data_IF_475048863135
#
_entry.id   IF_475048863135
#
_cell.length_a   1.000
_cell.length_b   1.000
_cell.length_c   1.000
_cell.angle_alpha   90.00
_cell.angle_beta   90.00
_cell.angle_gamma   90.00
#
_symmetry.space_group_name_H-M   'P 1'
#
loop_
_entity.id
_entity.type
_entity.pdbx_description
1 polymer ?
#
# COMPACT_ATOMS: atom_id res chain seq x y z
N UNK A 1 0.71 23.06 0.52
CA UNK A 1 1.22 22.18 -0.81
C UNK A 1 0.62 21.30 -1.55
N UNK A 2 -0.30 20.77 -1.92
CA UNK A 2 -0.45 19.30 -1.98
C UNK A 2 0.40 18.47 -2.78
N UNK A 3 0.21 17.28 -1.65
CA UNK A 3 0.82 16.33 -2.42
C UNK A 3 0.64 15.92 -4.31
N UNK A 4 1.67 15.96 -4.51
CA UNK A 4 1.75 15.34 -6.53
C UNK A 4 2.06 13.70 -5.86
N UNK A 5 1.51 12.98 -6.41
CA UNK A 5 1.79 11.55 -6.72
C UNK A 5 3.06 11.28 -7.45
N UNK A 6 4.29 10.73 -7.24
CA UNK A 6 5.09 10.56 -8.66
C UNK A 6 5.23 9.21 -8.44
N UNK A 7 4.74 8.46 -9.84
CA UNK A 7 4.86 6.77 -9.67
C UNK A 7 5.98 6.44 -9.48
N UNK A 8 7.46 6.93 -10.25
CA UNK A 8 8.76 6.69 -10.19
C UNK A 8 9.36 6.83 -9.12
N UNK A 9 9.29 7.70 -8.35
CA UNK A 9 9.42 7.87 -6.74
C UNK A 9 8.71 6.67 -5.53
N UNK A 10 7.17 6.20 -6.46
CA UNK A 10 6.54 5.36 -5.30
C UNK A 10 7.19 4.03 -5.66
N UNK A 11 7.61 3.71 -6.96
CA UNK A 11 8.38 2.63 -7.21
C UNK A 11 9.60 2.57 -7.15
N UNK A 12 10.53 3.29 -6.67
CA UNK A 12 11.99 3.22 -5.84
C UNK A 12 12.15 3.04 -4.88
N UNK A 13 10.77 3.24 -3.69
CA UNK A 13 11.01 3.33 -2.64
C UNK A 13 10.15 2.11 -2.46
N UNK A 14 9.10 1.30 -3.27
CA UNK A 14 8.89 -0.02 -3.27
C UNK A 14 9.72 -1.04 -3.34
N UNK A 15 10.82 -0.62 -4.90
CA UNK A 15 11.86 -1.80 -4.60
C UNK A 15 12.49 -1.80 -3.90
N UNK A 16 12.96 -0.38 -3.17
CA UNK A 16 14.17 -0.79 -1.97
C UNK A 16 13.49 -1.24 -0.97
N UNK A 17 12.53 -0.92 -0.52
CA UNK A 17 11.99 -1.95 0.50
C UNK A 17 11.82 -3.16 0.53
N UNK A 18 11.40 -3.35 -0.56
CA UNK A 18 11.15 -4.96 -0.70
C UNK A 18 12.45 -6.08 -1.10
N UNK A 19 13.66 -4.59 -1.53
CA UNK A 19 14.82 -5.89 -1.31
C UNK A 19 14.93 -5.49 0.12
N UNK A 20 15.12 -4.65 0.74
CA UNK A 20 15.16 -4.87 2.44
C UNK A 20 14.93 -6.14 2.95
N UNK A 21 13.53 -6.13 2.39
CA UNK A 21 12.71 -7.12 3.13
C UNK A 21 13.02 -8.32 2.70
N UNK A 22 13.37 -8.73 1.50
CA UNK A 22 13.63 -10.27 1.02
C UNK A 22 15.23 -10.48 1.80
N UNK A 23 16.11 -9.90 1.76
CA UNK A 23 17.06 -9.48 2.80
C UNK A 23 17.13 -10.22 4.09
N UNK A 24 16.25 -9.49 4.48
CA UNK A 24 15.74 -9.82 6.48
C UNK A 24 15.27 -11.37 6.27
N UNK A 25 14.08 -11.44 5.25
CA UNK A 25 13.52 -13.16 5.48
C UNK A 25 14.42 -13.50 5.62
N UNK A 26 15.75 -14.02 4.59
CA UNK A 26 16.85 -14.98 4.82
C UNK A 26 17.44 -15.00 6.01
N UNK A 27 17.43 -14.39 7.00
CA UNK A 27 17.94 -13.97 7.63
C UNK A 27 16.95 -14.55 9.48
N UNK A 28 15.83 -14.82 9.11
CA UNK A 28 15.14 -14.97 10.29
C UNK A 28 14.63 -16.41 10.73
N UNK A 29 15.24 -16.17 12.23
CA UNK A 29 15.11 -17.27 13.04
C UNK A 29 13.77 -18.16 12.76
N UNK A 30 12.58 -17.98 12.98
CA UNK A 30 11.39 -18.62 12.75
C UNK A 30 10.76 -18.43 11.68
N UNK A 31 9.91 -19.70 10.89
CA UNK A 31 9.25 -19.68 9.93
C UNK A 31 8.02 -19.31 10.05
N UNK A 32 7.57 -18.79 11.12
CA UNK A 32 6.30 -17.61 11.36
C UNK A 32 7.21 -16.12 10.61
N UNK A 33 8.29 -15.60 11.08
CA UNK A 33 8.76 -14.40 10.44
C UNK A 33 9.11 -14.45 9.34
N UNK A 34 9.33 -16.08 8.52
CA UNK A 34 9.64 -15.57 7.49
C UNK A 34 8.43 -15.76 6.40
N UNK A 35 7.08 -16.46 6.55
CA UNK A 35 5.75 -16.00 6.30
C UNK A 35 5.78 -14.91 6.38
N UNK A 36 5.68 -14.18 7.33
CA UNK A 36 5.26 -12.66 7.60
C UNK A 36 6.29 -11.74 6.19
N UNK A 37 7.45 -12.09 6.32
CA UNK A 37 8.00 -11.32 5.41
C UNK A 37 7.51 -11.90 3.92
N UNK A 38 7.39 -12.91 3.55
CA UNK A 38 7.13 -13.78 2.04
C UNK A 38 6.03 -12.86 2.27
N UNK A 39 4.60 -13.07 2.74
CA UNK A 39 3.60 -12.29 2.15
C UNK A 39 3.55 -10.63 2.26
N UNK A 40 4.52 -10.26 2.54
CA UNK A 40 5.10 -8.67 2.92
C UNK A 40 5.72 -8.16 1.15
N UNK A 41 6.20 -8.97 1.04
CA UNK A 41 6.76 -8.95 -0.18
C UNK A 41 5.89 -9.35 -1.47
N UNK A 42 4.84 -10.13 -1.16
CA UNK A 42 3.71 -10.05 -1.91
C UNK A 42 2.98 -8.92 -2.74
N UNK A 43 2.53 -8.20 -1.42
CA UNK A 43 1.77 -6.64 -1.32
C UNK A 43 2.72 -5.90 -1.62
N UNK A 44 3.82 -5.80 -1.65
CA UNK A 44 4.78 -5.02 -2.31
C UNK A 44 4.74 -5.10 -3.89
N UNK A 45 5.14 -6.30 -4.27
CA UNK A 45 4.81 -7.07 -5.82
C UNK A 45 3.18 -6.52 -6.10
N UNK A 46 2.51 -6.49 -5.80
CA UNK A 46 1.09 -6.14 -5.74
C UNK A 46 0.92 -4.27 -5.40
N UNK A 47 1.53 -3.72 -5.07
CA UNK A 47 1.53 -2.24 -5.23
C UNK A 47 2.10 -1.88 -5.87
N UNK A 48 3.54 -2.79 -6.39
CA UNK A 48 4.19 -2.50 -7.51
C UNK A 48 3.58 -2.31 -8.86
N UNK A 49 2.73 -3.55 -9.09
CA UNK A 49 2.09 -3.63 -10.20
C UNK A 49 1.03 -2.13 -10.16
N UNK A 50 0.46 -2.04 -9.50
CA UNK A 50 -0.51 -1.58 -9.44
C UNK A 50 -0.36 0.20 -9.65
N UNK A 51 1.14 0.57 -9.09
CA UNK A 51 1.51 1.50 -9.41
C UNK A 51 2.38 1.89 -11.12
N UNK A 52 2.78 0.70 -11.86
CA UNK A 52 2.92 0.46 -13.00
C UNK A 52 2.08 0.75 -14.70
N UNK A 53 0.40 0.39 -13.73
CA UNK A 53 -0.07 0.76 -14.27
C UNK A 53 -1.01 2.41 -14.32
N UNK A 54 0.02 3.18 -13.60
CA UNK A 54 -0.13 4.98 -13.35
C UNK A 54 0.64 5.13 -14.20
N UNK A 55 1.89 4.71 -14.47
CA UNK A 55 3.18 4.93 -15.42
C UNK A 55 2.66 5.53 -16.71
N UNK A 56 2.04 4.99 -17.27
CA UNK A 56 1.67 5.33 -19.09
C UNK A 56 0.60 6.35 -18.97
N UNK A 57 -0.24 6.45 -18.00
CA UNK A 57 -0.87 8.22 -17.88
C UNK A 57 -0.52 9.09 -17.46
N UNK A 58 0.60 8.23 -16.06
CA UNK A 58 1.86 9.55 -15.37
C UNK A 58 2.33 10.54 -17.32
N UNK A 59 2.68 9.53 -18.29
CA UNK A 59 3.81 9.95 -19.06
C UNK A 59 2.66 10.42 -20.23
N UNK A 60 1.42 10.45 -20.39
CA UNK A 60 0.61 11.18 -21.07
C UNK A 60 0.51 12.39 -20.75
N UNK A 61 -0.32 12.33 -19.17
CA UNK A 61 -0.68 13.33 -18.92
C UNK A 61 0.73 14.30 -18.21
N UNK A 62 1.51 13.79 -17.94
CA UNK A 62 2.58 14.99 -18.26
C UNK A 62 2.92 15.77 -19.38
N UNK A 63 3.12 15.15 -20.61
CA UNK A 63 3.09 15.79 -21.67
C UNK A 63 2.49 16.77 -22.22
N UNK A 64 1.21 16.67 -21.43
CA UNK A 64 -0.13 17.41 -22.33
C UNK A 64 0.08 19.21 -20.79
N UNK A 65 0.45 18.51 -20.03
CA UNK A 65 -0.25 19.76 -18.44
C UNK A 65 0.20 21.17 -18.83
N UNK A 66 1.34 21.28 -19.72
CA UNK A 66 1.85 22.68 -20.23
C UNK A 66 1.01 23.45 -21.32
N UNK A 67 0.11 22.49 -21.79
CA UNK A 67 -0.48 23.08 -23.15
C UNK A 67 -1.20 23.80 -22.76
N UNK A 68 -2.29 23.60 -21.59
CA UNK A 68 -3.09 24.73 -21.07
C UNK A 68 -3.32 24.79 -19.07
N UNK A 69 -3.71 25.65 -18.55
CA UNK A 69 -4.41 25.99 -17.33
C UNK A 69 -5.43 24.54 -17.37
N UNK A 70 -6.21 24.17 -18.52
CA UNK A 70 -7.04 23.29 -17.81
C UNK A 70 -6.21 21.65 -17.94
N UNK A 71 -5.08 21.52 -18.97
CA UNK A 71 -4.61 20.46 -18.84
C UNK A 71 -3.50 20.26 -17.37
N UNK A 72 -3.04 21.67 -17.17
CA UNK A 72 -2.70 21.27 -16.02
C UNK A 72 -3.65 20.91 -14.45
N UNK A 73 -4.76 21.69 -14.38
CA UNK A 73 -5.56 21.38 -13.80
C UNK A 73 -5.97 19.83 -13.45
N UNK A 74 -6.03 19.02 -14.37
CA UNK A 74 -6.48 18.37 -14.80
C UNK A 74 -5.30 17.15 -14.13
N UNK A 75 -4.09 17.14 -14.47
CA UNK A 75 -3.02 16.35 -13.82
C UNK A 75 -3.07 16.49 -12.59
N UNK A 76 -3.22 17.88 -11.93
CA UNK A 76 -2.85 17.69 -10.83
C UNK A 76 -4.09 17.07 -9.83
N UNK A 77 -5.42 16.99 -10.41
CA UNK A 77 -6.85 16.59 -9.82
C UNK A 77 -6.81 15.34 -10.10
N UNK A 78 -5.80 14.33 -10.76
CA UNK A 78 -5.60 13.28 -10.65
C UNK A 78 -4.93 12.72 -9.95
N UNK A 79 -3.23 13.47 -10.06
CA UNK A 79 -2.58 12.62 -9.24
C UNK A 79 -2.34 13.22 -7.57
N UNK A 80 -3.27 14.25 -7.26
CA UNK A 80 -3.74 14.56 -6.05
C UNK A 80 -4.13 13.40 -5.20
N UNK A 81 -4.61 12.17 -6.09
CA UNK A 81 -5.38 11.04 -5.43
C UNK A 81 -5.81 9.88 -6.84
N UNK A 82 -4.55 9.51 -7.21
CA UNK A 82 -4.41 8.27 -7.80
C UNK A 82 -5.10 6.69 -7.33
N UNK A 83 -5.85 6.31 -8.68
CA UNK A 83 -5.96 4.71 -7.82
C UNK A 83 -5.49 4.11 -7.38
N UNK A 84 -3.89 3.87 -7.25
CA UNK A 84 -3.34 3.35 -6.00
C UNK A 84 -3.49 3.84 -4.97
N UNK A 85 -3.63 5.34 -4.55
CA UNK A 85 -2.90 5.62 -3.20
C UNK A 85 -4.64 5.59 -2.69
N UNK A 86 -5.91 5.91 -3.42
CA UNK A 86 -7.21 4.97 -3.18
C UNK A 86 -7.29 4.08 -2.36
N UNK A 87 -6.53 2.45 -3.51
CA UNK A 87 -7.02 1.08 -2.98
C UNK A 87 -5.91 0.67 -1.83
N UNK A 88 -4.44 1.37 -1.51
CA UNK A 88 -3.37 1.22 -0.48
C UNK A 88 -3.59 2.34 0.64
N UNK A 89 -4.08 3.32 0.64
CA UNK A 89 -3.91 4.15 1.61
C UNK A 89 -5.02 4.92 2.39
N UNK A 90 -6.35 4.43 1.07
CA UNK A 90 -7.74 5.18 1.82
C UNK A 90 -8.64 3.78 2.32
N UNK A 91 -8.30 2.57 1.47
CA UNK A 91 -8.94 1.32 2.24
C UNK A 91 -8.94 1.08 3.25
N UNK A 92 -7.95 1.31 4.13
CA UNK A 92 -7.38 1.07 5.30
C UNK A 92 -5.88 0.20 5.25
N UNK A 93 -6.06 -0.47 6.77
CA UNK A 93 -4.86 -0.95 6.93
C UNK A 93 -4.82 -2.56 6.01
N UNK A 94 -3.60 -2.83 5.82
CA UNK A 94 -3.42 -4.32 5.00
C UNK A 94 -2.89 -4.97 6.34
N UNK A 95 -3.18 -6.03 6.47
CA UNK A 95 -2.37 -6.32 7.42
C UNK A 95 -1.60 -8.20 6.34
N UNK A 96 -0.64 -8.43 6.73
CA UNK A 96 0.49 -9.42 6.09
C UNK A 96 -0.11 -11.03 6.80
N UNK A 97 -0.94 -11.32 8.05
CA UNK A 97 -1.63 -12.46 8.50
C UNK A 97 -2.72 -12.16 8.06
N UNK A 98 -3.75 -12.08 8.53
CA UNK A 98 -5.25 -12.19 7.72
C UNK A 98 -5.39 -10.89 7.12
N UNK A 99 -6.52 -11.44 6.10
CA UNK A 99 -7.52 -9.76 5.52
C UNK A 99 -8.08 -9.14 6.49
N UNK A 100 -8.01 -7.98 6.77
CA UNK A 100 -8.33 -7.38 7.82
C UNK A 100 -9.66 -5.84 7.51
N UNK A 101 -9.26 -5.79 6.44
CA UNK A 101 -10.12 -4.67 5.53
C UNK A 101 -10.92 -5.39 3.97
N UNK A 102 -12.16 -4.66 4.26
CA UNK A 102 -13.08 -4.98 3.45
C UNK A 102 -14.02 -3.81 2.45
N UNK A 103 -14.31 -4.33 1.35
CA UNK A 103 -14.98 -3.63 1.06
C UNK A 103 -16.44 -4.04 0.86
N UNK A 104 -17.55 -3.40 2.03
CA UNK A 104 -18.60 -3.04 2.04
C UNK A 104 -19.69 -2.64 1.00
N UNK A 105 -20.52 -3.09 0.09
CA UNK A 105 -21.55 -2.46 -0.60
C UNK A 105 -22.56 -2.28 0.37
N UNK A 106 -23.16 -1.20 0.17
CA UNK A 106 -24.65 -1.22 0.36
C UNK A 106 -25.38 -1.36 -0.90
N UNK A 107 -26.97 -1.79 0.37
CA UNK A 107 -27.68 -2.18 -0.94
C UNK A 107 -28.17 -1.11 -2.22
N UNK A 108 -28.18 0.23 -1.92
CA UNK A 108 -28.40 1.38 -2.98
C UNK A 108 -26.89 0.95 -4.14
N UNK A 109 -26.93 1.19 -5.58
CA UNK A 109 -26.08 1.09 -5.77
C UNK A 109 -24.77 2.65 -6.17
N UNK A 110 -23.72 2.17 -5.95
CA UNK A 110 -22.68 3.42 -5.91
C UNK A 110 -22.30 3.76 -4.58
N UNK A 111 -22.66 3.09 -3.13
CA UNK A 111 -22.23 2.98 -1.71
C UNK A 111 -21.53 2.06 -1.53
N UNK A 112 -19.83 2.17 -1.60
CA UNK A 112 -19.16 1.18 -0.83
C UNK A 112 -18.54 1.70 0.44
N UNK A 113 -17.94 1.20 1.66
CA UNK A 113 -17.62 1.88 2.93
C UNK A 113 -16.04 0.75 3.08
N UNK A 114 -15.18 1.19 3.02
CA UNK A 114 -13.98 0.40 3.58
C UNK A 114 -14.24 0.32 5.31
N UNK A 115 -14.30 -1.42 5.50
CA UNK A 115 -14.58 -1.60 6.83
C UNK A 115 -13.49 -2.69 7.62
N UNK A 116 -12.45 -1.72 8.40
CA UNK A 116 -12.03 -2.68 9.43
C UNK A 116 -12.40 -3.84 10.08
N UNK A 117 -12.16 -4.84 9.87
CA UNK A 117 -12.70 -5.98 10.68
C UNK A 117 -12.20 -5.98 11.87
N UNK A 118 -12.87 -6.59 13.55
CA UNK A 118 -11.90 -6.79 14.70
C UNK A 118 -11.15 -7.94 14.55
N UNK A 119 -9.78 -7.39 14.87
CA UNK A 119 -8.38 -7.84 15.18
C UNK A 119 -7.41 -7.72 16.35
N UNK A 120 -6.39 -8.21 16.66
CA UNK A 120 -5.06 -8.38 17.79
C UNK A 120 -4.46 -8.36 16.37
N UNK A 121 -3.30 -7.17 17.19
CA UNK A 121 -1.81 -7.14 16.54
C UNK A 121 -0.88 -8.32 16.91
N UNK A 122 -0.19 -8.73 16.17
CA UNK A 122 1.07 -9.54 16.74
C UNK A 122 1.89 -8.67 17.33
N UNK A 123 2.38 -9.67 18.22
CA UNK A 123 3.48 -8.71 19.13
C UNK A 123 4.75 -8.53 18.44
N UNK A 124 5.54 -7.31 18.76
CA UNK A 124 6.46 -6.88 17.64
C UNK A 124 7.81 -7.85 18.11
N UNK A 125 8.00 -8.63 19.72
CA UNK A 125 8.73 -10.08 19.45
C UNK A 125 8.69 -11.08 18.69
N UNK A 126 7.21 -11.01 17.90
CA UNK A 126 6.96 -12.28 17.35
C UNK A 126 7.77 -11.98 15.52
N UNK A 127 7.74 -10.23 15.27
CA UNK A 127 7.89 -9.84 14.46
C UNK A 127 9.52 -9.81 13.60
N UNK A 128 10.65 -10.30 14.29
CA UNK A 128 11.67 -10.17 14.12
C UNK A 128 12.50 -8.66 13.35
N UNK A 129 11.76 -8.03 13.71
CA UNK A 129 12.37 -6.58 13.12
C UNK A 129 11.26 -6.37 11.63
N UNK A 130 10.48 -6.66 11.59
CA UNK A 130 9.41 -6.32 10.68
C UNK A 130 8.40 -5.19 10.73
N UNK A 131 8.25 -4.39 11.98
CA UNK A 131 7.86 -3.73 12.60
C UNK A 131 8.45 -2.59 11.87
N UNK A 132 9.69 -2.32 11.94
CA UNK A 132 10.49 -1.31 11.39
C UNK A 132 10.14 -0.79 9.97
N UNK A 133 10.30 -1.69 9.16
CA UNK A 133 9.91 -2.06 7.83
C UNK A 133 8.20 -1.16 7.82
N UNK A 134 7.28 -1.72 8.30
CA UNK A 134 6.08 -1.14 8.33
C UNK A 134 6.10 -0.20 8.87
N UNK A 135 6.65 0.83 9.44
CA UNK A 135 7.34 2.42 10.09
C UNK A 135 7.55 2.58 8.58
N UNK A 136 8.59 2.04 7.68
CA UNK A 136 9.33 2.45 6.65
C UNK A 136 8.09 2.52 5.65
N UNK A 137 7.76 1.69 5.10
CA UNK A 137 6.38 2.05 4.29
C UNK A 137 5.32 2.85 4.72
N UNK A 138 4.89 2.98 5.99
CA UNK A 138 4.22 4.15 6.25
C UNK A 138 4.80 5.54 5.67
N UNK A 139 6.25 5.63 5.94
CA UNK A 139 6.82 7.34 6.03
C UNK A 139 6.94 7.07 4.73
N UNK A 140 7.61 6.47 3.87
CA UNK A 140 7.78 6.83 2.18
C UNK A 140 6.56 6.46 1.40
N UNK A 141 5.87 5.21 1.46
CA UNK A 141 4.77 5.17 0.58
C UNK A 141 3.54 6.12 1.03
N UNK A 142 3.38 5.94 2.85
CA UNK A 142 1.81 6.21 3.16
C UNK A 142 0.56 5.62 3.15
N UNK A 143 1.17 3.87 3.34
CA UNK A 143 0.74 2.31 3.50
C UNK A 143 0.62 1.82 4.43
N UNK A 144 -0.51 2.23 5.27
CA UNK A 144 -0.58 1.30 6.77
C UNK A 144 -0.40 -0.29 6.60
N UNK A 145 0.42 -0.86 6.95
CA UNK A 145 0.70 -2.42 6.80
C UNK A 145 1.06 -2.58 8.17
N UNK A 146 0.62 -3.40 8.69
CA UNK A 146 0.44 -4.33 10.03
C UNK A 146 0.40 -6.37 9.85
N UNK A 147 0.89 -6.69 11.43
CA UNK A 147 0.65 -7.84 11.10
C UNK A 147 -0.46 -7.89 12.20
N UNK A 148 -1.58 -8.33 12.11
CA UNK A 148 -2.98 -8.80 12.38
C UNK A 148 -3.46 -9.55 12.26
N UNK A 149 -4.33 -10.42 12.93
CA UNK A 149 -5.45 -12.22 13.10
C UNK A 149 -6.52 -11.33 13.55
N UNK A 150 -7.60 -11.94 12.90
CA UNK A 150 -8.92 -11.86 12.69
C UNK A 150 -9.32 -12.51 14.30
N UNK A 151 -10.11 -11.02 15.00
CA UNK A 151 -10.93 -12.02 16.35
C UNK A 151 -11.94 -13.07 15.65
N UNK A 152 -11.41 -14.39 15.49
CA UNK A 152 -13.34 -15.16 15.04
C UNK A 152 -14.22 -15.56 16.29
N UNK A 153 -15.33 -14.77 16.05
CA UNK A 153 -16.34 -15.05 17.31
C UNK A 153 -17.23 -16.22 17.10
N UNK A 154 -16.59 -17.05 17.97
CA UNK A 154 -17.58 -18.38 18.00
C UNK A 154 -18.76 -18.15 18.02
#
# INVERSE_FOLDING_TARGET
MTRIFNPYIALDNIDAIRSKVTIRRDACRTEFARTLHTNLVEKLDAMRADVEKEVPYWIEQNEKRHRSEMEESLFVFYFMRPCFEQRWIDEGPHSVLDEISVTVYADEPGIACGVTLGHTDAPASELEGLDELFAEIRQKIGVNIKAARLIRRR
#
